data_IF_381996290678
#
_entry.id   IF_381996290678
#
_cell.length_a   1.000
_cell.length_b   1.000
_cell.length_c   1.000
_cell.angle_alpha   90.00
_cell.angle_beta   90.00
_cell.angle_gamma   90.00
#
_symmetry.space_group_name_H-M   'P 1'
#
loop_
_entity.id
_entity.type
_entity.pdbx_description
1 polymer ?
#
# COMPACT_ATOMS: atom_id res chain seq x y z
N UNK A 1 8.50 37.39 -63.76
CA UNK A 1 7.99 36.82 -63.13
C UNK A 1 8.41 35.92 -61.66
N UNK A 2 8.27 37.39 -60.45
CA UNK A 2 9.24 37.11 -59.36
C UNK A 2 8.11 36.00 -58.37
N UNK A 3 9.65 35.55 -57.74
CA UNK A 3 9.09 34.46 -56.54
C UNK A 3 9.93 34.63 -55.62
N UNK A 4 9.34 35.56 -54.79
CA UNK A 4 9.63 36.18 -53.39
C UNK A 4 9.96 35.19 -52.37
N UNK A 5 11.61 34.28 -52.10
CA UNK A 5 11.95 33.70 -51.38
C UNK A 5 11.70 34.24 -49.61
N UNK A 6 10.33 34.38 -48.65
CA UNK A 6 10.96 34.67 -47.09
C UNK A 6 11.48 33.77 -46.50
N UNK A 7 12.31 34.33 -45.93
CA UNK A 7 13.42 34.07 -45.10
C UNK A 7 12.57 34.63 -43.75
N UNK A 8 12.01 33.48 -42.58
CA UNK A 8 11.90 34.48 -41.85
C UNK A 8 12.83 33.68 -40.66
N UNK A 9 13.60 35.12 -40.35
CA UNK A 9 14.51 33.97 -38.75
C UNK A 9 13.54 33.11 -37.85
N UNK A 10 13.94 31.96 -37.21
CA UNK A 10 13.08 30.99 -36.56
C UNK A 10 14.17 31.87 -35.06
N UNK A 11 13.73 32.84 -34.19
CA UNK A 11 14.04 32.95 -33.45
C UNK A 11 14.41 31.97 -32.54
N UNK A 12 16.00 31.03 -32.65
CA UNK A 12 15.85 29.91 -31.06
C UNK A 12 15.61 31.50 -29.83
N UNK A 13 14.24 31.52 -29.24
CA UNK A 13 13.98 31.52 -28.01
C UNK A 13 15.13 30.64 -27.11
N UNK A 14 16.06 31.43 -26.84
CA UNK A 14 17.09 30.69 -25.69
C UNK A 14 15.96 30.45 -24.35
N UNK A 15 15.63 29.20 -24.40
CA UNK A 15 14.71 28.97 -23.27
C UNK A 15 15.69 28.79 -22.28
N UNK A 16 15.34 29.58 -21.22
CA UNK A 16 16.27 30.12 -19.77
C UNK A 16 16.57 28.47 -18.78
N UNK A 17 17.18 28.05 -18.60
CA UNK A 17 17.76 27.03 -17.29
C UNK A 17 16.55 26.26 -16.66
N UNK A 18 16.34 25.12 -17.88
CA UNK A 18 16.06 24.08 -16.69
C UNK A 18 17.21 23.80 -15.94
N UNK A 19 17.43 24.22 -14.75
CA UNK A 19 18.50 24.35 -13.65
C UNK A 19 17.98 23.19 -13.03
N UNK A 20 19.46 22.39 -13.44
CA UNK A 20 18.77 20.78 -12.86
C UNK A 20 19.43 20.50 -11.29
N UNK A 21 17.93 20.37 -10.89
CA UNK A 21 18.08 20.56 -9.06
C UNK A 21 18.92 19.45 -8.63
N UNK A 22 20.03 19.75 -7.56
CA UNK A 22 21.08 19.04 -6.85
C UNK A 22 19.56 17.92 -6.33
N UNK A 23 20.19 17.00 -6.39
CA UNK A 23 19.20 15.85 -5.74
C UNK A 23 19.30 15.76 -4.19
N UNK A 24 19.67 16.24 -3.37
CA UNK A 24 19.64 16.66 -1.74
C UNK A 24 18.08 17.87 -2.11
N UNK A 25 18.59 19.17 -3.26
CA UNK A 25 16.76 19.60 -3.35
C UNK A 25 15.62 19.16 -3.60
N UNK A 26 16.01 17.64 -4.54
CA UNK A 26 14.78 16.68 -4.87
C UNK A 26 14.17 16.11 -3.44
N UNK A 27 15.13 15.40 -2.91
CA UNK A 27 15.00 14.64 -1.45
C UNK A 27 14.17 15.66 -0.81
N UNK A 28 14.84 16.95 0.06
CA UNK A 28 14.11 17.61 1.14
C UNK A 28 12.74 18.16 0.12
N UNK A 29 12.43 18.43 -0.86
CA UNK A 29 11.31 18.30 -1.46
C UNK A 29 10.15 17.01 -1.48
N UNK A 30 11.08 16.04 -1.60
CA UNK A 30 10.03 14.71 -1.31
C UNK A 30 10.23 14.26 -0.20
N UNK A 31 10.76 14.98 0.88
CA UNK A 31 10.67 14.94 2.44
C UNK A 31 9.58 16.38 2.89
N UNK A 32 9.45 17.45 2.39
CA UNK A 32 8.51 18.29 2.61
C UNK A 32 6.95 17.81 2.08
N UNK A 33 6.93 16.68 1.12
CA UNK A 33 5.96 16.29 0.64
C UNK A 33 5.14 15.47 1.81
N UNK A 34 6.37 14.85 2.51
CA UNK A 34 5.28 13.77 3.64
C UNK A 34 5.34 14.44 4.77
N UNK A 35 5.99 15.56 5.38
CA UNK A 35 6.44 16.47 6.56
C UNK A 35 4.97 17.29 6.63
N UNK A 36 4.31 18.00 5.96
CA UNK A 36 3.50 19.11 5.98
C UNK A 36 2.48 18.86 6.78
N UNK A 37 1.78 18.81 7.55
CA UNK A 37 0.32 19.16 7.48
C UNK A 37 -0.89 18.62 6.47
N UNK A 38 -0.50 17.04 6.14
CA UNK A 38 -1.60 16.93 5.57
C UNK A 38 -3.14 15.99 6.65
N UNK A 39 -3.71 16.81 6.71
CA UNK A 39 -5.26 16.55 7.32
C UNK A 39 -5.35 15.04 7.46
N UNK A 40 -5.31 14.58 8.74
CA UNK A 40 -5.26 12.75 8.69
C UNK A 40 -6.23 12.46 7.83
N UNK A 41 -6.40 11.58 6.77
CA UNK A 41 -7.38 10.89 6.05
C UNK A 41 -8.45 10.51 7.16
N UNK A 42 -9.57 11.20 7.43
CA UNK A 42 -10.80 11.20 7.70
C UNK A 42 -11.59 9.81 7.34
N UNK A 43 -11.12 8.67 6.50
CA UNK A 43 -11.81 6.95 6.32
C UNK A 43 -11.07 6.45 7.27
N UNK A 44 -9.42 6.67 7.29
CA UNK A 44 -8.68 5.90 8.27
C UNK A 44 -8.69 6.69 9.86
N UNK A 45 -9.53 7.46 10.36
CA UNK A 45 -9.42 8.29 11.24
C UNK A 45 -10.58 7.54 12.28
N UNK A 46 -11.58 7.44 11.17
CA UNK A 46 -13.06 6.95 11.75
C UNK A 46 -12.31 5.40 11.70
N UNK A 47 -12.10 4.80 11.06
CA UNK A 47 -11.32 3.41 11.49
C UNK A 47 -10.84 3.12 12.73
N UNK A 48 -9.66 4.18 12.85
CA UNK A 48 -8.80 3.99 13.69
C UNK A 48 -9.76 4.37 15.67
N UNK A 49 -10.72 5.44 15.55
CA UNK A 49 -11.40 4.86 16.50
C UNK A 49 -12.18 4.39 16.67
N UNK A 50 -12.51 3.44 15.84
CA UNK A 50 -13.34 2.08 15.76
C UNK A 50 -12.72 0.83 16.24
N UNK A 51 -11.18 1.02 15.77
CA UNK A 51 -10.03 0.12 16.71
C UNK A 51 -9.72 -0.10 17.81
N UNK A 52 -9.53 1.38 18.38
CA UNK A 52 -9.46 2.07 19.41
C UNK A 52 -10.97 1.39 20.47
N UNK A 53 -11.67 1.57 20.02
CA UNK A 53 -13.07 0.85 20.68
C UNK A 53 -13.34 -0.44 21.37
N UNK A 54 -12.35 -0.96 20.45
CA UNK A 54 -12.25 -2.71 20.02
C UNK A 54 -11.17 -2.89 21.17
N UNK A 55 -10.24 -2.47 21.63
CA UNK A 55 -9.52 -2.91 22.82
C UNK A 55 -9.83 -4.30 23.74
N UNK A 56 -9.21 -5.10 23.59
CA UNK A 56 -9.82 -6.31 24.37
C UNK A 56 -10.26 -6.89 24.02
N UNK A 57 -10.80 -6.72 22.84
CA UNK A 57 -11.62 -7.84 21.82
C UNK A 57 -10.90 -9.26 21.45
N UNK A 58 -9.30 -9.02 21.04
CA UNK A 58 -8.67 -9.74 20.76
C UNK A 58 -8.72 -9.74 19.79
N UNK A 59 -7.29 -10.57 19.07
CA UNK A 59 -6.71 -10.11 17.36
C UNK A 59 -7.63 -10.74 16.34
N UNK A 60 -8.64 -11.48 16.55
CA UNK A 60 -8.88 -12.57 15.58
C UNK A 60 -10.80 -11.49 15.80
N UNK A 61 -10.89 -10.89 16.52
CA UNK A 61 -12.18 -10.22 16.19
C UNK A 61 -11.64 -8.90 15.89
N UNK A 62 -10.65 -8.20 15.48
CA UNK A 62 -9.83 -7.23 14.95
C UNK A 62 -10.04 -7.63 13.61
N UNK A 63 -8.97 -8.73 13.15
CA UNK A 63 -9.03 -9.54 11.57
C UNK A 63 -10.22 -9.92 11.18
N UNK A 64 -11.77 -10.31 12.02
CA UNK A 64 -13.15 -10.05 10.76
C UNK A 64 -13.34 -9.04 10.85
N UNK A 65 -13.37 -8.12 12.03
CA UNK A 65 -13.74 -6.74 11.45
C UNK A 65 -13.27 -6.43 10.47
N UNK A 66 -12.13 -6.19 10.04
CA UNK A 66 -11.82 -5.42 9.06
C UNK A 66 -11.56 -6.23 7.88
N UNK A 67 -11.58 -7.56 8.23
CA UNK A 67 -12.29 -8.49 7.01
C UNK A 67 -13.74 -8.48 6.22
N UNK A 68 -14.76 -7.81 7.02
CA UNK A 68 -15.50 -8.00 6.94
C UNK A 68 -16.22 -5.81 6.36
N UNK A 69 -15.90 -5.59 7.10
CA UNK A 69 -15.68 -4.30 6.37
C UNK A 69 -16.15 -3.57 4.89
N UNK A 70 -16.68 -3.27 4.50
CA UNK A 70 -17.22 -2.95 3.46
C UNK A 70 -16.61 -1.66 2.72
N UNK A 71 -15.94 -1.21 1.55
CA UNK A 71 -15.46 -0.05 1.36
C UNK A 71 -16.95 0.63 0.87
N UNK A 72 -16.32 2.02 0.46
CA UNK A 72 -17.52 3.45 0.31
C UNK A 72 -18.52 3.03 -0.89
N UNK A 73 -18.73 1.76 -1.78
CA UNK A 73 -19.49 1.58 -3.00
C UNK A 73 -20.63 0.38 -1.82
N UNK A 74 -20.30 -0.39 -0.65
CA UNK A 74 -21.30 -0.71 0.58
C UNK A 74 -21.21 -2.52 -0.28
N UNK A 75 -20.69 -3.03 -1.51
CA UNK A 75 -20.60 -4.09 -1.74
C UNK A 75 -19.26 -4.80 -1.79
N UNK A 76 -17.86 -3.79 -2.22
CA UNK A 76 -16.60 -4.44 -2.23
C UNK A 76 -16.03 -4.52 -0.79
N UNK A 77 -15.51 -5.27 -0.81
CA UNK A 77 -14.90 -5.61 0.47
C UNK A 77 -13.46 -4.10 0.37
N UNK A 78 -13.89 -3.38 1.63
CA UNK A 78 -12.58 -2.40 1.77
C UNK A 78 -11.11 -2.47 1.86
N UNK A 79 -10.86 -3.97 2.10
CA UNK A 79 -9.56 -4.74 2.33
C UNK A 79 -9.87 -6.28 1.59
N UNK A 80 -10.03 -5.80 0.14
CA UNK A 80 -9.94 -7.72 -0.56
C UNK A 80 -8.99 -8.03 -0.12
N UNK A 81 -7.99 -8.01 -0.01
CA UNK A 81 -6.70 -8.94 -0.33
C UNK A 81 -6.01 -8.85 0.92
N UNK A 82 -5.32 -10.05 1.55
CA UNK A 82 -4.47 -10.11 2.39
C UNK A 82 -3.14 -8.98 3.12
N UNK A 83 -2.92 -8.87 1.91
CA UNK A 83 -1.89 -7.43 2.01
C UNK A 83 -2.53 -6.10 1.71
N UNK A 84 -3.79 -6.10 1.34
CA UNK A 84 -4.76 -4.94 1.66
C UNK A 84 -4.66 -4.69 3.10
N UNK A 85 -5.19 -6.03 3.86
CA UNK A 85 -4.98 -6.05 5.41
C UNK A 85 -4.40 -5.60 6.04
N UNK A 86 -3.31 -6.46 5.69
CA UNK A 86 -1.72 -6.24 6.07
C UNK A 86 -1.11 -4.25 6.55
N UNK A 87 -1.63 -3.56 5.15
CA UNK A 87 -1.39 -2.32 4.87
C UNK A 87 -1.78 -1.42 6.09
N UNK A 88 -3.10 -2.29 6.35
CA UNK A 88 -4.11 -1.46 7.29
C UNK A 88 -3.75 -1.35 8.61
N UNK A 89 -3.42 -2.52 8.84
CA UNK A 89 -2.96 -2.96 10.17
C UNK A 89 -1.57 -2.06 10.95
N UNK A 90 -0.89 -2.36 9.53
CA UNK A 90 0.43 -1.72 9.99
C UNK A 90 0.34 -0.07 9.95
N UNK A 91 -0.51 0.90 9.13
CA UNK A 91 -0.74 2.10 9.19
C UNK A 91 -1.07 2.20 11.38
N UNK A 92 -2.16 1.01 11.03
CA UNK A 92 -2.63 1.54 12.73
C UNK A 92 -1.21 1.74 13.57
N UNK A 93 -0.29 0.67 13.88
CA UNK A 93 0.36 0.30 14.64
C UNK A 93 1.07 1.38 14.41
N UNK A 94 1.60 1.75 13.62
CA UNK A 94 2.45 3.27 13.17
C UNK A 94 1.83 4.27 13.87
N UNK A 95 0.50 4.75 13.84
CA UNK A 95 -0.49 5.76 14.76
C UNK A 95 -0.29 5.38 16.09
N UNK A 96 -0.59 4.22 16.88
CA UNK A 96 -0.44 3.66 17.89
C UNK A 96 0.75 4.13 18.66
N UNK A 97 2.40 3.91 17.45
CA UNK A 97 3.16 3.92 18.09
C UNK A 97 3.59 5.41 17.97
N UNK A 98 3.43 6.43 17.28
CA UNK A 98 3.50 7.86 17.21
C UNK A 98 2.71 8.39 18.65
N UNK A 99 1.48 7.84 19.09
CA UNK A 99 0.66 7.96 20.13
C UNK A 99 1.63 7.96 21.39
N UNK A 100 2.49 6.96 21.66
CA UNK A 100 3.25 6.10 22.80
C UNK A 100 2.42 4.65 23.26
N UNK A 101 1.48 4.05 22.61
CA UNK A 101 0.72 3.25 23.11
C UNK A 101 1.47 1.74 22.72
N UNK A 102 2.90 1.68 22.41
CA UNK A 102 3.27 0.50 21.92
C UNK A 102 3.15 -0.60 23.19
N UNK A 103 2.94 -0.14 24.10
CA UNK A 103 2.46 -1.47 25.30
C UNK A 103 0.92 -1.32 25.79
N UNK A 104 0.26 -0.87 25.01
CA UNK A 104 -1.83 -1.05 24.91
C UNK A 104 -1.67 -2.48 24.48
N UNK A 105 -2.80 -2.56 24.66
CA UNK A 105 -3.57 -4.28 24.60
C UNK A 105 -3.81 -3.92 23.23
N UNK A 106 -4.08 -3.29 22.57
CA UNK A 106 -4.56 -2.84 21.63
C UNK A 106 -3.41 -3.05 20.87
N UNK A 107 -2.45 -2.47 20.65
CA UNK A 107 -1.40 -2.82 20.43
C UNK A 107 -0.62 -4.16 19.63
N UNK A 108 -0.77 -5.01 20.97
CA UNK A 108 -0.72 -6.46 20.08
C UNK A 108 -1.39 -7.03 19.48
N UNK A 109 -3.11 -7.01 20.00
CA UNK A 109 -4.09 -7.38 19.50
C UNK A 109 -4.15 -7.15 17.70
N UNK A 110 -3.96 -5.88 17.47
CA UNK A 110 -3.61 -5.51 16.37
C UNK A 110 -2.36 -5.82 15.26
N UNK A 111 -1.23 -6.32 15.81
CA UNK A 111 -0.47 -7.09 15.69
C UNK A 111 -0.30 -8.39 14.97
N UNK A 112 -1.25 -8.63 16.00
CA UNK A 112 -1.83 -10.15 16.18
C UNK A 112 -2.70 -10.35 14.63
N UNK A 113 -3.51 -9.51 14.21
CA UNK A 113 -4.55 -9.23 13.36
C UNK A 113 -3.46 -9.26 11.91
N UNK A 114 -2.87 -8.34 11.81
CA UNK A 114 -1.70 -8.18 11.24
C UNK A 114 -1.20 -9.64 10.88
N UNK A 115 -0.43 -10.62 11.82
CA UNK A 115 0.44 -11.74 11.86
C UNK A 115 -1.00 -12.34 10.87
N UNK A 116 -2.44 -12.67 11.58
CA UNK A 116 -2.99 -13.24 10.92
C UNK A 116 -3.46 -13.25 9.23
N UNK A 117 -3.35 -12.48 8.81
CA UNK A 117 -3.26 -11.84 7.98
C UNK A 117 -2.22 -12.30 6.43
N UNK A 118 -1.13 -12.39 7.62
CA UNK A 118 0.00 -12.72 6.78
C UNK A 118 0.50 -13.95 6.56
N UNK A 119 -0.73 -14.80 7.63
CA UNK A 119 -0.40 -16.36 7.30
C UNK A 119 -1.41 -16.74 6.54
N UNK A 120 -2.31 -15.73 6.13
CA UNK A 120 -3.31 -16.08 5.01
C UNK A 120 -2.57 -15.83 3.54
N UNK A 121 -1.75 -14.62 3.09
CA UNK A 121 -1.22 -14.71 2.40
C UNK A 121 0.04 -15.82 2.20
N UNK A 122 0.98 -15.98 2.83
CA UNK A 122 1.59 -17.49 2.95
C UNK A 122 0.87 -18.58 2.40
N UNK A 123 -0.19 -19.06 3.24
CA UNK A 123 -1.38 -19.89 2.53
C UNK A 123 -1.45 -20.05 1.71
N UNK A 124 -2.05 -19.31 1.01
CA UNK A 124 -2.70 -18.85 -0.50
C UNK A 124 -1.47 -19.01 -1.70
N UNK A 125 -0.24 -18.30 -1.56
CA UNK A 125 1.16 -18.38 -2.11
C UNK A 125 1.90 -19.87 -2.07
N UNK A 126 1.57 -20.27 -0.70
CA UNK A 126 2.29 -21.79 -1.12
C UNK A 126 1.44 -22.82 -1.53
N UNK A 127 0.03 -22.28 -1.64
CA UNK A 127 -1.38 -23.28 -2.20
C UNK A 127 -1.04 -23.36 -3.89
N UNK A 128 -0.79 -21.85 -3.78
CA UNK A 128 -0.54 -21.67 -5.75
C UNK A 128 1.05 -21.93 -6.06
N UNK A 129 2.00 -21.76 -5.26
CA UNK A 129 2.72 -22.95 -5.52
C UNK A 129 2.85 -24.20 -6.11
N UNK A 130 2.23 -24.89 -5.22
CA UNK A 130 1.84 -26.37 -5.52
C UNK A 130 1.10 -26.87 -6.42
N UNK A 131 0.22 -25.92 -6.37
CA UNK A 131 -0.60 -26.38 -7.83
C UNK A 131 -0.41 -25.69 -9.30
N UNK A 132 0.98 -24.93 -9.75
CA UNK A 132 1.07 -24.32 -10.72
C UNK A 132 2.62 -25.00 -10.82
N UNK A 133 3.52 -25.27 -9.86
CA UNK A 133 4.86 -26.80 -9.76
C UNK A 133 4.33 -28.03 -9.92
N UNK A 134 3.51 -28.45 -10.77
CA UNK A 134 3.10 -29.96 -11.06
C UNK A 134 4.21 -30.66 -11.24
N UNK A 135 4.84 -31.15 -9.89
CA UNK A 135 6.20 -32.07 -10.32
C UNK A 135 7.53 -32.28 -10.66
N UNK A 136 8.25 -31.30 -10.04
CA UNK A 136 9.52 -31.63 -10.85
C UNK A 136 9.97 -32.65 -12.00
N UNK A 137 9.90 -32.64 -12.77
CA UNK A 137 10.85 -33.74 -13.69
C UNK A 137 9.98 -35.20 -13.97
N UNK A 138 8.81 -35.45 -13.18
CA UNK A 138 7.62 -36.32 -13.78
C UNK A 138 7.30 -35.55 -15.08
N UNK A 139 7.94 -35.57 -16.29
CA UNK A 139 7.55 -35.03 -17.62
C UNK A 139 6.97 -36.20 -17.77
N UNK A 140 5.18 -36.05 -18.11
CA UNK A 140 4.36 -36.72 -18.91
C UNK A 140 4.96 -37.63 -19.96
N UNK A 141 6.06 -36.93 -20.88
CA UNK A 141 7.43 -37.74 -21.96
C UNK A 141 8.13 -38.63 -21.27
N UNK A 142 8.15 -39.20 -20.10
CA UNK A 142 8.64 -40.91 -19.23
C UNK A 142 7.97 -41.36 -19.18
N UNK A 143 6.29 -41.40 -19.50
CA UNK A 143 5.12 -42.21 -18.55
C UNK A 143 4.81 -43.31 -19.81
N UNK A 144 5.58 -44.65 -19.22
CA UNK A 144 5.05 -45.68 -20.45
C UNK A 144 3.65 -46.00 -20.23
N UNK A 145 2.96 -45.38 -20.10
CA UNK A 145 1.30 -46.22 -19.96
C UNK A 145 0.53 -46.07 -21.14
#
# INVERSE_FOLDING_TARGET
>A
MKIESSIAPIAFERGADAAVRSLESRLLAAHQGTSQGKRPDPEFEHLYQVLLAMEGQGEKAIHEFLRALRGADGETAAYPTAQALMAVTLQVLVRLKEQGLEKSQLYREVSGANGLAFAVDLFVKGFMRDVFQPMGDEAWEKSEW
#
